data_IF_921424248099
#
_entry.id   IF_921424248099
#
_cell.length_a   1.000
_cell.length_b   1.000
_cell.length_c   1.000
_cell.angle_alpha   90.00
_cell.angle_beta   90.00
_cell.angle_gamma   90.00
#
_symmetry.space_group_name_H-M   'P 1'
#
loop_
_entity.id
_entity.type
_entity.pdbx_description
1 polymer ?
#
# COMPACT_ATOMS: atom_id res chain seq x y z
N UNK A 1 -61.89 -2.22 2.33
CA UNK A 1 -60.74 -1.37 2.06
C UNK A 1 -60.27 -1.52 0.74
N UNK A 2 -60.19 -0.74 -0.12
CA UNK A 2 -59.99 -0.30 -1.31
C UNK A 2 -58.13 0.17 -1.09
N UNK A 3 -56.83 -0.62 -1.39
CA UNK A 3 -55.72 -0.59 -1.43
C UNK A 3 -55.36 0.59 -2.13
N UNK A 4 -55.77 1.85 -2.27
CA UNK A 4 -54.69 2.87 -2.94
C UNK A 4 -53.84 2.76 -3.67
N UNK A 5 -53.63 2.45 -5.10
CA UNK A 5 -52.45 2.46 -5.53
C UNK A 5 -51.48 4.07 -5.70
N UNK A 6 -50.15 4.18 -5.17
CA UNK A 6 -49.86 5.54 -5.37
C UNK A 6 -49.30 5.53 -6.55
N UNK A 7 -49.81 6.56 -8.02
CA UNK A 7 -48.78 6.27 -8.67
C UNK A 7 -47.94 7.00 -9.00
N UNK A 8 -46.36 6.76 -9.03
CA UNK A 8 -45.07 7.75 -9.24
C UNK A 8 -45.34 9.08 -10.05
N UNK A 9 -45.34 9.82 -9.55
CA UNK A 9 -45.37 11.23 -10.54
C UNK A 9 -44.05 11.36 -11.45
N UNK A 10 -43.70 11.61 -12.70
CA UNK A 10 -42.50 12.27 -12.99
C UNK A 10 -41.50 12.99 -12.46
N UNK A 11 -42.22 14.36 -11.36
CA UNK A 11 -41.61 15.04 -10.42
C UNK A 11 -40.59 14.09 -9.73
N UNK A 12 -41.23 12.77 -9.09
CA UNK A 12 -40.74 12.14 -8.18
C UNK A 12 -39.50 11.17 -9.00
N UNK A 13 -39.84 11.31 -10.12
CA UNK A 13 -38.53 10.23 -10.52
C UNK A 13 -37.43 11.54 -11.26
N UNK A 14 -37.78 12.72 -11.36
CA UNK A 14 -36.79 13.55 -11.15
C UNK A 14 -36.04 14.03 -10.16
N UNK A 15 -36.69 13.36 -8.95
CA UNK A 15 -36.31 13.62 -7.70
C UNK A 15 -35.32 12.63 -7.19
N UNK A 16 -35.75 11.96 -7.48
CA UNK A 16 -34.91 10.60 -7.80
C UNK A 16 -33.56 10.65 -8.37
N UNK A 17 -34.02 10.80 -9.53
CA UNK A 17 -32.45 10.71 -9.97
C UNK A 17 -31.51 11.69 -10.06
N UNK A 18 -32.12 12.89 -9.72
CA UNK A 18 -30.78 14.08 -8.62
C UNK A 18 -30.38 13.82 -7.54
N UNK A 19 -31.15 13.51 -6.67
CA UNK A 19 -30.50 12.65 -4.96
C UNK A 19 -29.88 11.21 -5.69
N UNK A 20 -29.79 10.83 -6.22
CA UNK A 20 -29.16 9.27 -6.83
C UNK A 20 -27.93 9.72 -7.23
N UNK A 21 -27.74 10.97 -8.40
CA UNK A 21 -26.92 10.59 -8.95
C UNK A 21 -25.53 11.96 -7.93
N UNK A 22 -26.26 12.65 -6.99
CA UNK A 22 -25.43 13.30 -5.81
C UNK A 22 -25.00 12.94 -4.83
N UNK A 23 -25.46 11.17 -4.89
CA UNK A 23 -25.50 10.86 -3.46
C UNK A 23 -24.46 9.73 -4.24
N UNK A 24 -24.46 9.50 -5.01
CA UNK A 24 -23.02 8.00 -5.84
C UNK A 24 -21.72 9.10 -6.51
N UNK A 25 -21.80 10.45 -6.94
CA UNK A 25 -20.70 11.22 -6.71
C UNK A 25 -20.36 12.10 -5.05
N UNK A 26 -21.25 12.04 -4.03
CA UNK A 26 -20.79 11.95 -2.91
C UNK A 26 -20.44 10.81 -2.62
N UNK A 27 -20.77 9.33 -2.55
CA UNK A 27 -20.09 8.32 -2.07
C UNK A 27 -18.70 8.20 -3.08
N UNK A 28 -18.30 8.18 -4.02
CA UNK A 28 -17.12 8.10 -4.70
C UNK A 28 -16.30 9.39 -4.08
N UNK A 29 -16.49 10.63 -4.33
CA UNK A 29 -15.74 11.65 -3.85
C UNK A 29 -15.27 11.16 -2.53
N UNK A 30 -16.03 10.79 -1.01
CA UNK A 30 -15.49 10.71 -0.20
C UNK A 30 -14.97 9.09 0.21
N UNK A 31 -15.05 7.93 -0.15
CA UNK A 31 -14.79 6.78 0.10
C UNK A 31 -13.81 6.63 -0.44
N UNK A 32 -13.79 6.96 -1.89
CA UNK A 32 -12.38 5.93 -2.86
C UNK A 32 -11.26 7.08 -3.01
N UNK A 33 -11.19 8.62 -2.42
CA UNK A 33 -10.35 9.32 -2.51
C UNK A 33 -9.65 9.53 -0.74
N UNK A 34 -9.81 8.62 -0.71
CA UNK A 34 -9.17 8.52 0.76
C UNK A 34 -7.70 7.99 0.48
N UNK A 35 -6.56 8.64 0.47
CA UNK A 35 -5.02 8.23 0.68
C UNK A 35 -5.19 7.69 1.80
N UNK A 36 -4.80 5.94 1.77
CA UNK A 36 -4.57 5.41 2.98
C UNK A 36 -3.44 6.45 3.80
N UNK A 37 -3.59 6.46 4.84
CA UNK A 37 -2.80 7.14 6.32
C UNK A 37 -1.58 5.97 6.80
N UNK A 38 -0.01 6.75 6.49
CA UNK A 38 0.91 5.72 7.16
C UNK A 38 0.97 5.23 8.31
N UNK A 39 0.95 4.39 8.41
CA UNK A 39 0.84 3.37 10.09
C UNK A 39 1.74 4.35 10.65
N UNK A 40 1.42 5.17 11.82
CA UNK A 40 1.90 5.47 12.74
C UNK A 40 2.72 5.01 13.75
N UNK A 41 3.08 3.71 14.04
CA UNK A 41 3.93 2.95 14.34
C UNK A 41 4.94 2.42 13.66
N UNK A 42 4.72 2.41 12.03
CA UNK A 42 5.57 1.89 11.51
C UNK A 42 6.78 3.61 10.79
N UNK A 43 5.57 4.76 10.62
CA UNK A 43 6.60 5.83 10.75
C UNK A 43 8.07 6.20 11.74
N UNK A 44 7.63 5.71 13.65
CA UNK A 44 8.87 5.82 14.37
C UNK A 44 9.12 4.45 14.31
N UNK A 45 9.17 3.62 13.80
CA UNK A 45 10.18 2.45 13.51
C UNK A 45 11.00 3.00 12.32
N UNK A 46 10.40 3.10 11.15
CA UNK A 46 11.48 3.82 10.18
C UNK A 46 12.36 4.91 10.87
N UNK A 47 12.17 5.58 11.22
CA UNK A 47 12.68 6.99 11.39
C UNK A 47 14.13 6.42 12.45
N UNK A 48 13.14 5.70 13.45
CA UNK A 48 14.69 5.32 14.80
C UNK A 48 15.56 4.31 13.96
N UNK A 49 14.90 3.18 12.60
CA UNK A 49 16.31 2.46 11.98
C UNK A 49 17.16 3.78 11.12
N UNK A 50 16.37 4.68 10.33
CA UNK A 50 17.09 5.85 9.92
C UNK A 50 18.07 6.50 10.59
N UNK A 51 18.30 6.43 11.68
CA UNK A 51 18.94 7.33 12.54
C UNK A 51 20.46 6.97 12.62
N UNK A 52 20.51 4.95 12.03
CA UNK A 52 22.07 4.32 12.13
C UNK A 52 21.95 4.16 10.31
N UNK A 53 21.26 4.56 9.58
CA UNK A 53 21.78 4.82 8.27
C UNK A 53 22.59 5.44 7.45
N UNK A 54 23.12 5.37 6.78
CA UNK A 54 23.19 3.75 5.60
C UNK A 54 24.29 3.25 6.70
N UNK A 55 23.96 1.57 6.30
CA UNK A 55 24.19 0.67 6.69
C UNK A 55 24.81 -0.77 6.61
N UNK A 56 26.37 -1.03 5.89
CA UNK A 56 26.49 -2.23 5.68
C UNK A 56 25.37 -3.64 6.41
N UNK A 57 25.21 -4.36 5.68
CA UNK A 57 24.51 -5.48 6.16
C UNK A 57 25.36 -7.12 6.24
N UNK A 58 25.87 -7.11 4.97
CA UNK A 58 27.05 -8.05 4.27
C UNK A 58 28.20 -7.14 3.46
N UNK A 59 28.72 -7.97 3.28
CA UNK A 59 29.89 -7.29 1.72
C UNK A 59 29.67 -6.54 0.58
N UNK A 60 28.24 -7.38 0.44
CA UNK A 60 27.73 -6.69 -0.98
C UNK A 60 26.65 -5.80 -0.92
N UNK A 61 25.65 -5.89 0.38
CA UNK A 61 24.33 -5.03 0.64
C UNK A 61 24.98 -4.33 1.41
N UNK A 62 24.23 -2.67 0.99
CA UNK A 62 23.80 -1.86 1.96
C UNK A 62 22.58 -1.56 2.53
N UNK A 63 22.01 -0.76 3.34
CA UNK A 63 20.67 -1.03 3.54
C UNK A 63 21.04 0.87 4.25
N UNK A 64 20.50 1.91 2.61
CA UNK A 64 20.92 3.14 2.79
C UNK A 64 19.25 4.40 3.70
N UNK A 65 18.31 3.24 3.50
CA UNK A 65 16.67 3.87 4.23
C UNK A 65 15.72 3.21 4.73
N UNK A 66 15.09 3.37 5.13
CA UNK A 66 14.20 2.91 5.17
C UNK A 66 12.80 3.94 5.29
N UNK A 67 11.70 3.68 4.03
CA UNK A 67 10.20 4.27 4.17
C UNK A 67 9.39 3.53 4.43
N UNK A 68 8.21 4.57 4.61
CA UNK A 68 6.87 4.02 5.46
C UNK A 68 5.32 4.64 3.50
N UNK A 69 5.10 3.76 3.39
CA UNK A 69 4.30 4.05 2.89
C UNK A 69 2.29 3.20 3.18
N UNK A 70 1.37 3.60 3.71
CA UNK A 70 0.54 2.96 3.78
C UNK A 70 0.51 2.51 5.35
N UNK A 71 0.76 1.34 4.83
CA UNK A 71 0.82 0.12 5.90
C UNK A 71 1.88 -0.65 5.42
N UNK A 72 2.66 -0.51 4.77
CA UNK A 72 3.52 -1.28 4.34
C UNK A 72 5.70 -0.51 4.68
N UNK A 73 6.51 -0.91 5.16
CA UNK A 73 7.53 -0.62 5.43
C UNK A 73 8.82 -1.23 4.53
N UNK A 74 9.03 -0.44 3.67
CA UNK A 74 9.61 -0.48 2.50
C UNK A 74 11.20 -0.14 3.08
N UNK A 75 12.40 -1.13 2.40
CA UNK A 75 13.97 -0.96 2.75
C UNK A 75 14.96 -0.89 1.39
N UNK A 76 15.02 0.57 1.13
CA UNK A 76 16.12 0.64 0.47
C UNK A 76 17.59 0.24 0.46
N UNK A 77 18.11 -0.73 -0.48
CA UNK A 77 19.36 -1.33 -0.65
C UNK A 77 20.07 -0.33 -1.84
N UNK A 78 21.32 -0.76 -1.59
CA UNK A 78 22.68 -0.70 -2.84
C UNK A 78 22.95 -2.11 -2.72
N UNK A 79 23.59 -2.71 -3.91
CA UNK A 79 24.49 -3.31 -4.61
C UNK A 79 25.34 -2.56 -4.56
N UNK A 80 26.41 -2.80 -3.55
CA UNK A 80 27.76 -2.16 -3.99
C UNK A 80 29.06 -2.25 -5.05
N UNK A 81 28.70 -3.56 -4.83
CA UNK A 81 30.17 -4.03 -6.10
C UNK A 81 28.99 -4.75 -7.35
N UNK A 82 28.08 -4.18 -7.76
CA UNK A 82 27.61 -4.99 -9.05
C UNK A 82 27.22 -3.39 -10.21
N UNK A 83 27.80 -3.73 -10.99
CA UNK A 83 27.50 -2.95 -12.39
C UNK A 83 25.91 -3.19 -12.96
N UNK A 84 25.20 -2.60 -12.89
CA UNK A 84 23.58 -2.45 -13.42
C UNK A 84 23.48 -3.08 -14.89
N UNK A 85 24.67 -2.22 -15.64
CA UNK A 85 24.32 -2.81 -17.22
C UNK A 85 25.35 -3.88 -17.58
N UNK A 86 26.20 -4.22 -16.50
CA UNK A 86 26.72 -6.08 -16.56
C UNK A 86 25.91 -7.20 -16.34
N UNK A 87 25.30 -7.04 -15.89
CA UNK A 87 24.38 -7.94 -14.78
C UNK A 87 23.22 -8.17 -15.65
N UNK A 88 23.15 -10.00 -15.95
CA UNK A 88 21.41 -10.34 -16.52
C UNK A 88 20.58 -10.44 -15.18
N UNK A 89 19.95 -9.72 -15.19
CA UNK A 89 18.92 -9.49 -14.66
C UNK A 89 17.37 -9.98 -14.58
N UNK A 90 17.36 -11.57 -14.05
CA UNK A 90 15.59 -12.05 -14.28
C UNK A 90 15.26 -11.54 -13.14
N UNK A 91 14.27 -10.34 -13.22
CA UNK A 91 13.62 -9.65 -11.67
C UNK A 91 12.45 -10.55 -11.59
N UNK A 92 11.59 -11.57 -12.60
CA UNK A 92 10.69 -12.41 -11.70
C UNK A 92 11.10 -13.52 -10.81
N UNK A 93 12.43 -13.83 -11.34
CA UNK A 93 12.99 -15.32 -10.46
C UNK A 93 13.46 -14.73 -8.72
N UNK A 94 14.07 -13.12 -9.15
CA UNK A 94 15.09 -12.79 -8.63
C UNK A 94 13.86 -12.18 -7.18
N UNK A 95 12.73 -11.47 -7.44
CA UNK A 95 11.49 -11.44 -6.98
C UNK A 95 11.22 -12.85 -5.96
N UNK A 96 10.40 -13.77 -6.73
CA UNK A 96 10.42 -14.96 -6.16
C UNK A 96 11.39 -15.26 -5.09
N UNK A 97 12.89 -15.67 -5.20
CA UNK A 97 13.38 -16.57 -4.46
C UNK A 97 13.91 -15.00 -3.25
N UNK A 98 13.87 -13.43 -3.31
CA UNK A 98 13.41 -12.95 -2.54
C UNK A 98 12.23 -12.85 -1.16
N UNK A 99 11.35 -13.35 -2.07
CA UNK A 99 9.94 -13.12 -1.16
C UNK A 99 10.05 -14.61 -0.42
N UNK A 100 10.40 -15.34 -1.03
CA UNK A 100 10.26 -17.11 -0.36
C UNK A 100 11.38 -16.60 1.24
N UNK A 101 13.16 -16.41 0.62
CA UNK A 101 13.44 -16.11 2.01
C UNK A 101 13.45 -14.74 2.77
N UNK A 102 12.36 -14.12 2.50
CA UNK A 102 11.95 -13.04 3.68
C UNK A 102 11.02 -13.65 4.57
N UNK A 103 9.60 -14.27 4.01
CA UNK A 103 8.70 -15.57 4.37
C UNK A 103 9.58 -16.05 4.93
N UNK A 104 10.53 -17.04 5.04
CA UNK A 104 11.19 -18.05 5.69
C UNK A 104 11.69 -17.56 7.21
N UNK A 105 12.74 -16.05 6.59
CA UNK A 105 12.89 -15.75 7.97
C UNK A 105 12.11 -14.95 8.97
N UNK A 106 10.72 -14.75 8.15
CA UNK A 106 9.58 -14.31 9.07
C UNK A 106 9.27 -15.14 10.12
N UNK A 107 9.02 -16.88 9.34
CA UNK A 107 8.24 -17.61 9.91
C UNK A 107 9.34 -18.21 11.14
N UNK A 108 10.61 -18.38 11.18
CA UNK A 108 11.84 -18.96 11.78
C UNK A 108 12.23 -17.41 12.92
N UNK A 109 11.87 -16.55 12.84
CA UNK A 109 11.90 -15.48 13.62
C UNK A 109 11.50 -15.96 15.37
N UNK A 110 12.02 -15.86 16.29
CA UNK A 110 12.00 -16.73 17.53
C UNK A 110 10.70 -15.65 18.14
N UNK A 111 10.90 -14.37 18.05
CA UNK A 111 10.61 -13.20 18.64
C UNK A 111 8.90 -12.69 18.05
N UNK A 112 8.63 -13.27 16.72
CA UNK A 112 7.14 -13.53 15.85
C UNK A 112 6.96 -14.86 16.53
#
# INVERSE_FOLDING_TARGET
MQKKSNKITVTQIIIFAISFGIAYFATDYFFFNKKETPNAMLINVSKEMNETMPKMIDAETRLDSTSVDNSTLNYHYTLINIDKETADWNFDDIKSNMTTKAQENLDHNPSM
#
